data_IF_966392230795
#
_entry.id   IF_966392230795
#
_cell.length_a   1.000
_cell.length_b   1.000
_cell.length_c   1.000
_cell.angle_alpha   90.00
_cell.angle_beta   90.00
_cell.angle_gamma   90.00
#
_symmetry.space_group_name_H-M   'P 1'
#
loop_
_entity.id
_entity.type
_entity.pdbx_description
1 polymer ?
#
# COMPACT_ATOMS: atom_id res chain seq x y z
N UNK A 1 12.27 -12.70 12.99
CA UNK A 1 11.65 -11.69 13.55
C UNK A 1 11.21 -11.17 15.05
N UNK A 2 12.45 -10.22 15.48
CA UNK A 2 11.96 -9.71 16.75
C UNK A 2 10.88 -9.55 16.91
N UNK A 3 10.17 -9.16 17.69
CA UNK A 3 8.73 -9.42 17.89
C UNK A 3 8.01 -7.84 17.61
N UNK A 4 7.37 -8.06 16.58
CA UNK A 4 6.39 -6.91 15.72
C UNK A 4 5.59 -6.58 17.05
N UNK A 5 5.57 -7.30 18.02
CA UNK A 5 4.42 -7.46 19.34
C UNK A 5 5.11 -6.75 20.30
N UNK A 6 6.67 -6.15 20.51
CA UNK A 6 7.47 -5.51 21.47
C UNK A 6 7.31 -4.28 22.01
N UNK A 7 6.69 -3.42 20.62
CA UNK A 7 6.73 -1.87 20.82
C UNK A 7 5.38 -1.19 21.09
N UNK A 8 4.27 -1.80 21.21
CA UNK A 8 2.96 -1.01 21.62
C UNK A 8 2.62 -1.11 22.57
N UNK A 9 1.55 -0.06 23.03
CA UNK A 9 1.13 -0.53 24.51
C UNK A 9 -0.11 -2.03 23.79
N UNK A 10 -0.48 -2.96 25.05
CA UNK A 10 -0.89 -3.81 24.75
C UNK A 10 -2.43 -3.72 24.64
N UNK A 11 -2.31 -4.08 23.05
CA UNK A 11 -3.47 -4.11 22.06
C UNK A 11 -4.62 -5.17 22.46
N UNK A 12 -4.20 -6.50 22.46
CA UNK A 12 -4.92 -6.82 22.99
C UNK A 12 -6.27 -7.04 24.04
N UNK A 13 -6.25 -6.73 25.18
CA UNK A 13 -7.11 -6.02 25.92
C UNK A 13 -8.86 -5.62 24.74
N UNK A 14 -8.29 -4.26 24.34
CA UNK A 14 -8.85 -3.72 23.52
C UNK A 14 -9.53 -4.93 22.61
N UNK A 15 -9.12 -5.62 21.73
CA UNK A 15 -9.56 -6.90 20.73
C UNK A 15 -10.36 -7.93 21.86
N UNK A 16 -9.98 -8.06 22.48
CA UNK A 16 -10.78 -9.36 23.44
C UNK A 16 -12.24 -8.62 24.11
N UNK A 17 -12.05 -7.29 24.30
CA UNK A 17 -13.33 -6.57 24.42
C UNK A 17 -14.11 -6.27 23.38
N UNK A 18 -13.34 -6.33 22.02
CA UNK A 18 -14.37 -5.86 21.29
C UNK A 18 -15.06 -7.45 20.87
N UNK A 19 -14.39 -8.48 20.54
CA UNK A 19 -14.79 -9.40 20.41
C UNK A 19 -15.59 -10.18 21.54
N UNK A 20 -15.80 -10.20 22.83
CA UNK A 20 -16.95 -10.16 23.70
C UNK A 20 -17.91 -9.46 23.33
N UNK A 21 -17.89 -8.33 22.87
CA UNK A 21 -18.82 -7.23 22.84
C UNK A 21 -19.74 -8.03 21.49
N UNK A 22 -18.85 -8.18 19.91
CA UNK A 22 -19.53 -8.84 19.20
C UNK A 22 -20.31 -9.95 19.35
N UNK A 23 -19.52 -10.89 20.63
CA UNK A 23 -20.49 -12.43 20.79
C UNK A 23 -21.39 -12.20 21.56
N UNK A 24 -21.86 -10.72 22.76
CA UNK A 24 -22.61 -11.10 23.29
C UNK A 24 -24.10 -10.56 22.29
N UNK A 25 -23.65 -9.60 20.66
CA UNK A 25 -24.92 -9.36 19.43
C UNK A 25 -24.72 -10.80 18.63
N UNK A 26 -23.75 -11.44 18.33
CA UNK A 26 -23.99 -12.49 17.79
C UNK A 26 -23.82 -13.70 18.19
N UNK A 27 -24.36 -14.58 19.23
CA UNK A 27 -23.38 -15.69 19.90
C UNK A 27 -23.57 -16.66 18.85
N UNK A 28 -21.79 -16.77 18.88
CA UNK A 28 -21.32 -18.47 18.03
C UNK A 28 -20.07 -18.53 18.93
N UNK A 29 -20.06 -19.84 18.70
CA UNK A 29 -19.51 -20.52 19.56
C UNK A 29 -17.90 -20.91 18.94
N UNK A 30 -17.98 -20.64 17.83
CA UNK A 30 -16.86 -20.41 17.14
C UNK A 30 -15.90 -19.24 17.67
N UNK A 31 -16.42 -17.99 17.96
CA UNK A 31 -15.93 -17.02 18.61
C UNK A 31 -15.12 -17.03 20.11
N UNK A 32 -16.06 -18.52 21.01
CA UNK A 32 -15.62 -19.11 22.37
C UNK A 32 -14.37 -19.35 21.37
N UNK A 33 -13.97 -19.94 20.52
CA UNK A 33 -12.41 -20.27 20.20
C UNK A 33 -11.48 -19.36 20.37
N UNK A 34 -11.71 -18.16 19.37
CA UNK A 34 -11.02 -16.51 18.99
C UNK A 34 -11.00 -16.26 20.44
N UNK A 35 -11.62 -16.45 21.80
CA UNK A 35 -11.68 -15.06 22.78
C UNK A 35 -10.34 -15.79 23.17
N UNK A 36 -10.63 -17.29 23.51
CA UNK A 36 -9.59 -18.26 24.30
C UNK A 36 -8.23 -18.46 23.64
N UNK A 37 -8.46 -18.23 22.59
CA UNK A 37 -6.84 -17.95 21.70
C UNK A 37 -6.25 -16.37 22.32
N UNK A 38 -7.42 -15.68 21.77
CA UNK A 38 -6.60 -13.99 21.93
C UNK A 38 -6.17 -14.04 23.67
N UNK A 39 -6.64 -14.68 24.51
CA UNK A 39 -6.23 -14.30 25.86
C UNK A 39 -5.08 -15.41 26.17
N UNK A 40 -4.98 -16.29 25.50
CA UNK A 40 -3.52 -17.11 25.62
C UNK A 40 -2.25 -15.99 24.85
N UNK A 41 -2.71 -15.08 23.57
CA UNK A 41 -1.38 -14.58 23.36
C UNK A 41 -1.53 -13.23 24.36
N UNK A 42 -2.52 -12.73 24.83
CA UNK A 42 -2.44 -11.45 25.73
C UNK A 42 -1.72 -11.69 26.81
N UNK A 43 -2.30 -13.42 27.37
CA UNK A 43 -1.19 -13.83 28.51
C UNK A 43 0.69 -13.92 27.85
N UNK A 44 0.73 -14.11 26.64
CA UNK A 44 2.13 -14.34 25.92
C UNK A 44 2.65 -12.75 26.12
N UNK A 45 1.83 -11.44 25.62
CA UNK A 45 2.69 -10.55 25.51
C UNK A 45 2.63 -10.17 26.55
N UNK A 46 2.25 -10.60 27.43
CA UNK A 46 2.41 -9.79 29.39
C UNK A 46 3.84 -10.52 29.73
N UNK A 47 4.51 -11.83 28.86
CA UNK A 47 5.44 -12.67 30.02
C UNK A 47 4.57 -13.74 30.76
N UNK A 48 3.73 -14.12 30.79
CA UNK A 48 3.11 -14.59 31.55
C UNK A 48 2.86 -16.23 30.90
N UNK A 49 2.84 -16.16 29.93
CA UNK A 49 3.14 -17.86 28.85
C UNK A 49 4.44 -17.58 28.08
N UNK A 50 5.18 -18.41 27.42
CA UNK A 50 5.96 -18.29 26.73
C UNK A 50 5.24 -18.66 25.50
N UNK A 51 5.30 -17.72 24.14
CA UNK A 51 4.77 -17.71 22.53
C UNK A 51 4.30 -18.99 22.18
N UNK A 52 5.30 -19.91 22.23
CA UNK A 52 5.00 -20.89 21.52
C UNK A 52 4.41 -22.24 22.42
N UNK A 53 4.17 -21.67 23.86
CA UNK A 53 2.86 -22.64 24.13
C UNK A 53 1.30 -22.33 23.78
N UNK A 54 1.47 -21.09 22.80
CA UNK A 54 -0.23 -20.55 22.17
C UNK A 54 0.00 -20.99 20.83
N UNK A 55 -1.38 -22.28 21.04
CA UNK A 55 -1.56 -23.34 20.03
C UNK A 55 -2.47 -22.26 19.31
N UNK A 56 -2.01 -22.19 18.18
CA UNK A 56 -3.14 -21.96 16.73
C UNK A 56 -4.20 -22.59 16.88
N UNK A 57 -5.28 -21.97 16.63
CA UNK A 57 -6.91 -22.94 16.11
C UNK A 57 -6.40 -23.25 14.68
N UNK A 58 -7.32 -24.24 14.67
CA UNK A 58 -7.00 -24.85 13.37
C UNK A 58 -7.83 -23.80 12.45
N UNK A 59 -6.98 -23.85 11.16
CA UNK A 59 -7.54 -22.81 10.12
C UNK A 59 -9.33 -22.86 9.84
N UNK A 60 -9.82 -23.41 9.27
CA UNK A 60 -10.99 -24.15 9.58
C UNK A 60 -12.35 -23.40 10.75
N UNK A 61 -11.81 -22.89 11.49
CA UNK A 61 -12.28 -22.63 13.21
C UNK A 61 -12.20 -21.16 12.92
N UNK A 62 -10.48 -20.94 12.98
CA UNK A 62 -10.35 -19.57 12.74
C UNK A 62 -10.64 -18.44 12.21
N UNK A 63 -10.98 -18.79 10.68
CA UNK A 63 -11.35 -17.79 9.61
C UNK A 63 -12.59 -17.29 9.71
N UNK A 64 -13.63 -18.31 9.87
CA UNK A 64 -14.96 -17.62 10.07
C UNK A 64 -15.05 -16.99 11.56
N UNK A 65 -14.63 -16.82 12.45
CA UNK A 65 -14.07 -16.06 13.78
C UNK A 65 -13.92 -14.69 13.02
N UNK A 66 -12.79 -14.90 12.92
CA UNK A 66 -12.07 -13.67 12.23
C UNK A 66 -12.83 -12.77 10.98
N UNK A 67 -13.50 -13.03 9.99
CA UNK A 67 -14.52 -12.41 9.40
C UNK A 67 -15.44 -12.00 9.95
N UNK A 68 -16.02 -12.66 10.57
CA UNK A 68 -17.10 -12.06 11.40
C UNK A 68 -16.94 -11.03 12.05
N UNK A 69 -15.63 -11.10 12.98
CA UNK A 69 -15.20 -9.27 13.84
C UNK A 69 -14.58 -8.62 13.00
N UNK A 70 -13.60 -8.82 11.74
CA UNK A 70 -13.28 -8.11 11.20
C UNK A 70 -14.56 -6.77 10.30
N UNK A 71 -15.71 -7.89 9.64
CA UNK A 71 -16.61 -7.27 9.49
C UNK A 71 -17.31 -6.15 10.59
N UNK A 72 -17.46 -6.69 11.44
CA UNK A 72 -18.32 -5.97 12.61
C UNK A 72 -17.27 -4.92 12.87
N UNK A 73 -15.86 -4.68 12.90
CA UNK A 73 -14.52 -3.74 13.32
C UNK A 73 -14.92 -2.64 12.02
N UNK A 74 -15.05 -3.32 10.83
CA UNK A 74 -15.16 -2.20 9.37
C UNK A 74 -16.23 -1.54 9.48
N UNK A 75 -17.26 -2.05 9.99
CA UNK A 75 -18.50 -1.03 10.69
C UNK A 75 -18.38 -0.29 11.92
N UNK A 76 -17.70 -0.83 12.88
CA UNK A 76 -17.15 0.38 13.70
C UNK A 76 -16.14 1.48 13.11
N UNK A 77 -15.49 1.43 12.74
CA UNK A 77 -14.29 2.07 11.86
C UNK A 77 -15.50 3.44 11.01
N UNK A 78 -15.91 2.85 10.27
CA UNK A 78 -16.80 3.32 9.41
C UNK A 78 -18.05 4.54 10.49
N UNK A 79 -18.03 4.20 11.94
CA UNK A 79 -19.45 4.77 12.64
C UNK A 79 -18.55 5.64 13.49
N UNK A 80 -17.37 5.47 13.65
CA UNK A 80 -16.65 5.71 15.00
C UNK A 80 -14.96 6.33 14.61
N UNK A 81 -14.59 7.41 13.81
CA UNK A 81 -13.72 8.07 13.55
C UNK A 81 -12.79 8.11 14.48
N UNK A 82 -13.63 8.59 15.61
CA UNK A 82 -12.55 9.46 16.65
C UNK A 82 -11.87 8.49 17.51
N UNK A 83 -12.62 7.41 16.83
CA UNK A 83 -11.71 5.50 17.71
C UNK A 83 -10.45 5.32 16.46
N UNK A 84 -10.50 5.67 15.70
CA UNK A 84 -9.70 5.20 15.15
C UNK A 84 -8.23 4.65 15.17
N UNK A 85 -7.70 5.21 16.50
CA UNK A 85 -6.29 5.18 16.80
C UNK A 85 -6.39 4.06 17.71
N UNK A 86 -7.55 3.75 17.70
CA UNK A 86 -7.65 2.06 18.36
C UNK A 86 -8.01 1.23 17.71
N UNK A 87 -9.13 1.57 16.59
CA UNK A 87 -9.94 0.24 15.99
C UNK A 87 -9.02 -0.18 14.64
N UNK A 88 -8.07 0.40 14.09
CA UNK A 88 -7.27 0.45 12.96
C UNK A 88 -5.55 -0.79 13.56
N UNK A 89 -5.35 -0.26 14.58
CA UNK A 89 -4.42 -1.10 15.28
C UNK A 89 -5.42 -2.27 15.38
N UNK A 90 -6.26 -2.55 16.36
CA UNK A 90 -7.04 -3.83 16.17
C UNK A 90 -7.03 -5.00 15.19
N UNK A 91 -7.78 -3.98 13.85
CA UNK A 91 -8.02 -4.77 12.82
C UNK A 91 -6.74 -5.31 12.12
N UNK A 92 -5.53 -4.75 12.41
CA UNK A 92 -4.42 -4.68 11.63
C UNK A 92 -4.03 -6.38 12.61
N UNK A 93 -4.39 -6.32 13.78
CA UNK A 93 -3.86 -7.57 14.80
C UNK A 93 -4.28 -8.82 14.59
N UNK A 94 -5.12 -8.73 14.21
CA UNK A 94 -6.54 -9.65 13.76
C UNK A 94 -6.29 -10.12 12.44
N UNK A 95 -5.92 -8.87 11.51
CA UNK A 95 -5.92 -9.58 10.31
C UNK A 95 -4.53 -10.21 10.17
N UNK A 96 -3.82 -10.09 10.62
CA UNK A 96 -2.38 -10.79 11.18
C UNK A 96 -2.36 -12.45 11.23
N UNK A 97 -3.61 -12.45 11.58
CA UNK A 97 -4.18 -13.82 12.26
C UNK A 97 -4.45 -15.09 11.23
N UNK A 98 -4.68 -14.62 10.42
CA UNK A 98 -4.40 -15.06 8.88
C UNK A 98 -3.44 -15.75 8.62
N UNK A 99 -2.07 -14.98 9.22
CA UNK A 99 -0.97 -15.74 8.35
C UNK A 99 -0.25 -16.84 9.50
N UNK A 100 -0.82 -17.06 10.56
CA UNK A 100 -0.18 -18.00 11.49
C UNK A 100 -0.30 -19.44 11.31
N UNK A 101 -1.36 -19.63 10.74
CA UNK A 101 -1.39 -21.38 9.88
C UNK A 101 0.01 -21.99 9.00
N UNK A 102 0.31 -20.74 8.35
CA UNK A 102 1.79 -20.83 7.30
C UNK A 102 2.50 -20.85 8.64
N UNK A 103 2.83 -21.16 9.82
CA UNK A 103 4.24 -21.03 10.95
C UNK A 103 3.97 -22.23 11.56
N UNK A 104 3.23 -23.21 11.92
CA UNK A 104 3.36 -24.30 11.96
C UNK A 104 4.92 -25.13 12.47
N UNK A 105 5.45 -25.60 13.28
CA UNK A 105 6.99 -25.93 13.24
C UNK A 105 7.37 -27.14 12.54
N UNK A 106 8.05 -27.31 11.63
CA UNK A 106 8.98 -28.23 10.82
C UNK A 106 8.99 -29.57 11.95
N UNK A 107 7.75 -30.61 11.60
CA UNK A 107 7.81 -31.79 11.83
C UNK A 107 8.80 -32.36 10.15
N UNK A 108 9.64 -33.23 10.63
CA UNK A 108 10.99 -33.98 10.34
C UNK A 108 10.04 -34.61 8.83
N UNK A 109 9.06 -34.40 8.26
CA UNK A 109 8.32 -34.77 6.73
C UNK A 109 8.34 -33.53 5.94
N UNK A 110 8.54 -33.66 4.80
CA UNK A 110 9.00 -32.16 3.77
C UNK A 110 7.36 -31.88 3.73
N UNK A 111 6.24 -31.82 4.11
CA UNK A 111 5.47 -31.10 4.42
C UNK A 111 4.93 -30.20 2.96
N UNK A 112 4.20 -30.21 1.97
CA UNK A 112 3.63 -29.53 1.57
C UNK A 112 3.34 -27.78 2.01
N UNK A 113 4.34 -26.92 1.78
CA UNK A 113 3.94 -25.56 2.48
C UNK A 113 2.28 -25.50 2.34
N UNK A 114 1.63 -25.26 2.98
CA UNK A 114 0.10 -25.16 3.58
C UNK A 114 0.35 -23.29 3.43
N UNK A 115 -0.44 -22.95 2.03
CA UNK A 115 -0.47 -21.30 1.95
C UNK A 115 -1.56 -20.10 3.02
N UNK A 116 -1.46 -19.35 3.31
CA UNK A 116 -2.32 -19.22 4.28
C UNK A 116 -3.77 -18.74 3.38
N UNK A 117 -3.86 -18.78 2.54
CA UNK A 117 -4.70 -18.93 1.27
C UNK A 117 -4.64 -20.23 0.45
N UNK A 118 -5.77 -20.49 0.09
CA UNK A 118 -5.65 -21.04 -1.33
C UNK A 118 -5.81 -21.15 -2.36
N UNK A 119 -6.24 -20.21 -2.61
CA UNK A 119 -6.79 -19.53 -3.92
C UNK A 119 -6.45 -17.60 -3.71
N UNK A 120 -6.46 -17.29 -4.29
CA UNK A 120 -6.97 -15.73 -4.79
C UNK A 120 -8.21 -15.14 -4.25
N UNK A 121 -8.90 -15.93 -4.60
CA UNK A 121 -10.45 -15.56 -4.24
C UNK A 121 -10.30 -15.75 -2.82
N UNK A 122 -9.65 -17.07 -2.18
CA UNK A 122 -10.20 -16.51 -0.50
C UNK A 122 -9.58 -15.51 0.18
N UNK A 123 -8.27 -15.36 -0.66
CA UNK A 123 -7.57 -13.93 0.26
C UNK A 123 -7.94 -12.31 -0.26
N UNK A 124 -8.42 -12.18 -1.15
CA UNK A 124 -9.68 -11.46 -2.09
C UNK A 124 -10.78 -11.13 -1.01
N UNK A 125 -11.80 -11.96 -0.27
CA UNK A 125 -12.53 -12.44 0.41
C UNK A 125 -11.84 -11.86 1.89
N UNK A 126 -11.21 -12.37 2.52
CA UNK A 126 -10.62 -11.76 3.89
C UNK A 126 -10.07 -10.45 3.52
N UNK A 127 -9.91 -10.08 2.35
CA UNK A 127 -9.14 -8.30 2.44
C UNK A 127 -10.76 -7.43 2.38
N UNK A 128 -12.26 -7.72 2.07
CA UNK A 128 -13.10 -7.34 1.90
C UNK A 128 -13.21 -6.35 3.37
N UNK A 129 -13.12 -6.62 4.54
CA UNK A 129 -13.08 -5.81 5.49
C UNK A 129 -12.17 -4.67 5.27
N UNK A 130 -11.10 -5.23 5.61
CA UNK A 130 -9.94 -4.22 5.46
C UNK A 130 -10.28 -2.83 4.12
N UNK A 131 -10.62 -3.46 3.13
CA UNK A 131 -11.14 -2.64 2.16
C UNK A 131 -11.92 -1.48 2.42
N UNK A 132 -13.14 -1.85 3.37
CA UNK A 132 -14.12 -0.95 3.84
C UNK A 132 -13.92 -0.08 5.21
N UNK A 133 -12.30 -0.79 5.75
CA UNK A 133 -11.98 0.52 6.33
C UNK A 133 -11.40 1.49 5.83
N UNK A 134 -10.49 0.97 4.50
CA UNK A 134 -9.77 1.95 4.04
C UNK A 134 -10.22 2.86 2.95
N UNK A 135 -11.54 2.69 2.92
CA UNK A 135 -12.98 3.23 2.82
C UNK A 135 -12.98 4.48 3.69
N UNK A 136 -13.50 3.79 4.28
CA UNK A 136 -14.00 4.98 5.62
C UNK A 136 -12.45 5.96 5.63
N UNK A 137 -11.61 5.54 5.67
CA UNK A 137 -11.00 6.14 6.33
C UNK A 137 -10.05 7.06 4.58
N UNK A 138 -10.36 6.57 3.55
CA UNK A 138 -10.03 7.74 2.48
C UNK A 138 -11.09 8.43 2.16
N UNK A 139 -12.39 8.28 2.67
CA UNK A 139 -12.94 8.94 2.16
C UNK A 139 -13.12 9.92 3.42
N UNK A 140 -12.68 9.80 4.38
CA UNK A 140 -13.04 11.18 5.28
C UNK A 140 -12.38 12.84 4.72
N UNK A 141 -13.37 13.76 5.32
CA UNK A 141 -12.62 14.87 4.86
C UNK A 141 -12.50 15.97 6.11
N UNK A 142 -12.66 14.78 7.31
CA UNK A 142 -12.75 15.42 8.56
C UNK A 142 -10.83 15.61 9.06
N UNK A 143 -10.14 16.84 9.12
CA UNK A 143 -9.00 16.89 9.27
C UNK A 143 -8.62 16.62 10.57
N UNK A 144 -9.33 16.73 11.78
CA UNK A 144 -9.10 16.37 12.89
C UNK A 144 -8.75 15.00 13.49
N UNK A 145 -10.15 13.88 12.64
CA UNK A 145 -10.17 12.57 12.63
C UNK A 145 -8.50 11.91 12.24
N UNK A 146 -8.43 12.63 11.02
CA UNK A 146 -6.84 12.12 10.13
C UNK A 146 -5.62 12.29 11.00
N UNK A 147 -5.81 13.63 11.84
CA UNK A 147 -4.72 13.98 12.39
C UNK A 147 -4.57 12.99 14.05
N UNK A 148 -5.64 12.50 14.63
CA UNK A 148 -5.80 12.39 15.67
C UNK A 148 -5.44 10.79 15.45
N UNK A 149 -5.61 10.02 14.38
CA UNK A 149 -5.43 8.89 14.20
C UNK A 149 -3.94 8.31 12.81
N UNK A 150 -3.04 9.50 12.67
CA UNK A 150 -2.12 9.76 11.86
C UNK A 150 -1.51 8.49 11.85
N UNK A 151 -1.06 8.04 12.85
CA UNK A 151 0.06 7.17 12.65
C UNK A 151 -0.63 5.88 12.84
N UNK A 152 -2.26 5.19 13.48
CA UNK A 152 -2.59 4.22 13.39
C UNK A 152 -2.94 4.24 11.59
N UNK A 153 -3.04 4.89 11.14
CA UNK A 153 -3.68 4.89 9.39
C UNK A 153 -2.30 4.85 8.76
N UNK A 154 -1.18 5.37 9.27
CA UNK A 154 -0.09 4.97 8.35
C UNK A 154 0.52 3.28 8.99
N UNK A 155 0.79 3.26 9.65
CA UNK A 155 0.84 1.71 10.03
C UNK A 155 0.05 0.87 9.78
N UNK A 156 -1.41 1.26 9.39
CA UNK A 156 -2.30 0.15 8.59
C UNK A 156 -2.81 0.32 7.79
N UNK A 157 -2.13 1.19 6.87
CA UNK A 157 -2.21 0.91 5.18
C UNK A 157 -0.48 0.19 5.04
N UNK A 158 -0.11 0.63 5.88
CA UNK A 158 1.55 0.05 5.10
C UNK A 158 1.92 -1.41 5.24
N UNK A 159 0.89 -1.74 6.71
CA UNK A 159 1.14 -3.30 6.75
C UNK A 159 0.07 -4.23 6.03
N UNK A 160 -0.94 -3.77 6.19
CA UNK A 160 -1.93 -4.72 4.76
C UNK A 160 -1.78 -4.80 3.65
N UNK A 161 -1.03 -3.00 3.09
CA UNK A 161 -0.36 -3.28 1.89
C UNK A 161 1.01 -4.52 1.79
N UNK A 162 1.96 -4.44 2.30
CA UNK A 162 3.02 -5.22 2.84
C UNK A 162 2.35 -7.20 2.93
N UNK A 163 1.37 -7.19 3.59
CA UNK A 163 0.46 -8.75 3.89
C UNK A 163 -0.08 -8.72 2.46
N UNK A 164 -0.06 -7.69 1.23
CA UNK A 164 -0.01 -8.29 -0.21
C UNK A 164 1.06 -8.76 -0.63
N UNK A 165 1.66 -8.18 -1.04
CA UNK A 165 3.47 -8.65 -1.10
C UNK A 165 3.90 -10.27 -0.51
N UNK A 166 3.36 -10.30 1.30
CA UNK A 166 3.71 -11.66 1.63
C UNK A 166 2.85 -12.41 0.96
N UNK A 167 1.29 -12.25 0.86
CA UNK A 167 0.48 -13.33 0.22
C UNK A 167 1.17 -13.89 -1.53
N UNK A 168 1.47 -12.66 -1.97
CA UNK A 168 1.66 -13.00 -3.32
C UNK A 168 3.35 -13.62 -3.38
N UNK A 169 4.05 -13.48 -2.49
CA UNK A 169 5.40 -14.57 -2.25
C UNK A 169 5.26 -16.34 -1.96
N UNK A 170 4.14 -16.51 -1.42
CA UNK A 170 3.20 -17.69 -0.70
C UNK A 170 2.59 -18.08 -1.91
N UNK A 171 1.78 -17.48 -2.61
CA UNK A 171 0.44 -18.00 -3.58
C UNK A 171 1.25 -18.69 -4.53
N UNK A 172 2.72 -19.01 -4.85
CA UNK A 172 3.07 -19.81 -6.41
C UNK A 172 2.64 -19.22 -7.53
N UNK A 173 1.95 -18.06 -7.32
CA UNK A 173 1.42 -17.33 -8.63
C UNK A 173 2.46 -16.06 -8.66
N UNK A 174 3.10 -16.38 -10.53
CA UNK A 174 3.99 -15.08 -10.70
C UNK A 174 2.83 -13.18 -10.30
N UNK A 175 4.15 -12.74 -9.59
CA UNK A 175 3.75 -11.66 -9.48
C UNK A 175 2.85 -10.79 -10.13
N UNK A 176 2.78 -10.70 -11.33
CA UNK A 176 2.15 -10.36 -12.43
C UNK A 176 1.06 -10.85 -12.45
N UNK A 177 0.79 -11.91 -12.51
CA UNK A 177 -0.75 -12.71 -12.67
C UNK A 177 -1.80 -12.30 -11.22
N UNK A 178 -0.77 -12.78 -9.98
CA UNK A 178 -1.39 -12.24 -8.68
C UNK A 178 -1.73 -10.73 -8.84
N UNK A 179 -0.72 -9.77 -8.97
CA UNK A 179 -1.39 -8.40 -9.04
C UNK A 179 -2.47 -8.44 -10.02
N UNK A 180 -2.61 -8.47 -11.25
CA UNK A 180 -3.56 -8.60 -11.75
C UNK A 180 -4.90 -8.89 -11.42
N UNK A 181 -4.93 -10.10 -10.84
CA UNK A 181 -6.61 -10.84 -10.06
C UNK A 181 -6.68 -9.74 -9.00
N UNK A 182 -5.80 -9.66 -7.92
CA UNK A 182 -5.78 -8.45 -6.97
C UNK A 182 -6.57 -7.83 -7.16
N UNK A 183 -6.76 -6.80 -8.41
CA UNK A 183 -6.61 -5.24 -9.00
C UNK A 183 -8.67 -5.41 -8.97
N UNK A 184 -8.50 -4.90 -7.92
CA UNK A 184 -10.20 -4.18 -7.20
C UNK A 184 -10.13 -3.02 -7.55
N UNK A 185 -11.15 -2.18 -7.54
CA UNK A 185 -12.46 -0.65 -7.28
C UNK A 185 -11.93 -0.14 -5.91
N UNK A 186 -12.18 -0.97 -5.22
CA UNK A 186 -12.32 -0.76 -3.89
C UNK A 186 -10.46 -0.38 -3.10
N UNK A 187 -9.36 -1.23 -3.83
CA UNK A 187 -8.25 -0.25 -3.36
C UNK A 187 -7.42 0.78 -4.09
N UNK A 188 -8.61 1.65 -4.64
CA UNK A 188 -8.16 3.09 -5.03
C UNK A 188 -7.65 3.56 -3.21
N UNK A 189 -8.81 3.28 -2.39
CA UNK A 189 -8.90 3.50 -1.00
C UNK A 189 -7.68 3.74 -0.06
N UNK A 190 -6.92 2.30 -0.41
CA UNK A 190 -5.30 2.49 -0.46
C UNK A 190 -4.71 3.36 -0.80
N UNK A 191 -4.50 3.51 -1.93
CA UNK A 191 -3.86 4.17 -3.22
C UNK A 191 -3.84 5.44 -2.76
N UNK A 192 -5.38 6.06 -2.38
CA UNK A 192 -5.44 7.47 -1.50
C UNK A 192 -4.73 7.59 -0.25
N UNK A 193 -4.99 6.67 0.75
CA UNK A 193 -4.28 6.92 2.01
C UNK A 193 -2.69 6.99 1.50
N UNK A 194 -2.50 6.40 0.57
CA UNK A 194 -0.80 5.88 0.31
C UNK A 194 -0.03 7.26 0.14
N UNK A 195 -1.53 7.99 -0.62
CA UNK A 195 -0.69 9.46 -1.17
C UNK A 195 -0.30 10.46 -0.35
N UNK A 196 -1.42 10.27 0.84
CA UNK A 196 -1.09 11.19 1.83
C UNK A 196 -0.11 10.97 2.81
N UNK A 197 0.43 9.65 3.02
CA UNK A 197 1.76 8.97 3.45
C UNK A 197 3.17 10.03 3.00
N UNK A 198 2.90 9.86 1.79
CA UNK A 198 4.29 11.27 0.93
C UNK A 198 4.29 12.63 1.50
N UNK A 199 3.19 13.26 1.82
CA UNK A 199 3.36 14.30 2.72
C UNK A 199 4.44 14.04 3.79
N UNK A 200 5.35 14.90 3.71
CA UNK A 200 6.06 15.12 4.82
C UNK A 200 5.66 16.01 6.10
N UNK A 201 5.18 16.70 5.74
CA UNK A 201 4.00 17.28 6.93
C UNK A 201 3.93 16.64 8.16
N UNK A 202 3.35 15.10 7.37
CA UNK A 202 2.60 14.38 8.26
C UNK A 202 3.73 13.61 9.42
N UNK A 203 4.92 13.77 9.03
CA UNK A 203 6.06 13.10 9.96
C UNK A 203 6.13 11.99 10.31
N UNK A 204 6.02 10.98 9.57
CA UNK A 204 5.07 9.49 9.96
C UNK A 204 6.76 9.15 10.08
N UNK A 205 6.55 7.93 11.33
CA UNK A 205 7.83 6.93 11.07
C UNK A 205 7.34 5.84 10.97
N UNK A 206 7.18 4.89 9.84
CA UNK A 206 6.31 3.69 9.22
C UNK A 206 7.30 2.85 9.24
N UNK A 207 7.09 1.60 9.79
CA UNK A 207 7.87 0.37 9.73
C UNK A 207 8.45 0.24 8.39
N UNK A 208 7.31 0.12 7.26
CA UNK A 208 7.18 0.26 5.81
C UNK A 208 7.63 1.27 5.03
N UNK A 209 8.64 1.56 4.56
CA UNK A 209 8.53 3.02 3.84
C UNK A 209 7.47 3.68 2.53
N UNK A 210 7.30 4.27 2.74
CA UNK A 210 6.02 5.07 2.01
C UNK A 210 6.42 4.50 0.58
N UNK A 211 7.24 4.74 -0.19
CA UNK A 211 7.01 4.58 -1.38
C UNK A 211 6.99 3.26 -1.80
N UNK A 212 7.24 1.62 -0.87
CA UNK A 212 7.64 0.65 -1.14
C UNK A 212 6.02 0.20 -1.54
N UNK A 213 5.19 0.99 -0.52
CA UNK A 213 3.65 0.76 -0.21
C UNK A 213 3.02 1.39 -1.25
N UNK A 214 3.34 2.33 -1.98
CA UNK A 214 2.94 3.07 -3.08
C UNK A 214 3.19 2.06 -4.32
N UNK A 215 3.90 1.71 -4.77
CA UNK A 215 4.37 0.38 -6.26
C UNK A 215 3.62 -0.75 -5.52
N UNK A 216 3.01 -1.16 -3.80
CA UNK A 216 2.24 -2.17 -3.81
C UNK A 216 0.45 -1.78 -4.15
N UNK A 217 0.04 -0.60 -3.57
CA UNK A 217 -1.28 -0.28 -3.68
C UNK A 217 -1.11 0.07 -5.45
N UNK A 218 -0.57 0.80 -6.03
CA UNK A 218 -0.63 1.05 -7.60
C UNK A 218 -0.98 0.01 -8.26
N UNK A 219 -0.40 -1.41 -8.00
CA UNK A 219 -0.42 -2.77 -8.48
C UNK A 219 -1.63 -3.12 -8.42
N UNK A 220 -2.52 -3.18 -6.68
CA UNK A 220 -3.58 -3.21 -6.61
C UNK A 220 -5.02 -2.53 -7.08
N UNK A 221 -4.73 -1.55 -8.09
CA UNK A 221 -5.83 -0.21 -8.35
C UNK A 221 -5.71 -1.07 -9.40
N UNK A 222 -7.10 -1.10 -10.20
CA UNK A 222 -7.31 -0.61 -11.98
C UNK A 222 -6.75 0.71 -12.23
N UNK A 223 -6.04 0.74 -13.64
CA UNK A 223 -5.21 1.78 -14.43
C UNK A 223 -6.54 2.95 -14.34
N UNK A 224 -7.69 3.35 -14.47
CA UNK A 224 -8.57 4.33 -14.58
C UNK A 224 -8.77 4.94 -12.72
N UNK A 225 -9.10 3.82 -11.93
CA UNK A 225 -9.36 4.55 -10.28
C UNK A 225 -7.75 4.98 -10.14
N UNK A 226 -6.53 4.46 -10.43
CA UNK A 226 -5.42 4.97 -9.81
C UNK A 226 -5.10 6.04 -10.67
N UNK A 227 -5.20 6.82 -11.87
CA UNK A 227 -5.29 7.72 -13.02
C UNK A 227 -6.32 8.70 -11.86
N UNK A 228 -7.40 8.44 -11.88
CA UNK A 228 -7.93 9.46 -11.11
C UNK A 228 -7.74 9.93 -9.37
N UNK A 229 -7.05 8.54 -8.64
CA UNK A 229 -6.18 8.96 -7.24
C UNK A 229 -4.94 9.57 -7.83
N UNK A 230 -4.22 9.62 -8.62
CA UNK A 230 -3.14 10.47 -8.93
C UNK A 230 -3.37 11.76 -9.02
N UNK A 231 -4.60 11.82 -9.86
CA UNK A 231 -4.97 13.02 -10.66
C UNK A 231 -5.25 13.78 -9.51
N UNK A 232 -6.13 13.67 -8.26
CA UNK A 232 -6.67 13.99 -7.09
C UNK A 232 -5.32 14.35 -6.42
N UNK A 233 -4.39 13.58 -5.97
CA UNK A 233 -2.78 13.23 -5.18
C UNK A 233 -2.56 15.15 -5.84
N UNK A 234 -2.40 14.76 -7.16
CA UNK A 234 -1.83 16.22 -7.49
C UNK A 234 -2.61 17.29 -7.64
N UNK A 235 -3.63 17.25 -7.61
CA UNK A 235 -4.70 18.43 -6.90
C UNK A 235 -4.22 18.80 -5.79
N UNK A 236 -4.44 17.88 -4.45
CA UNK A 236 -4.07 18.25 -3.68
C UNK A 236 -2.81 19.41 -3.15
N UNK A 237 -1.71 18.55 -3.75
CA UNK A 237 -0.41 19.12 -4.01
C UNK A 237 -0.34 20.78 -4.20
N UNK A 238 -1.30 21.04 -4.92
CA UNK A 238 -1.26 22.47 -5.99
C UNK A 238 -1.93 23.38 -5.63
N UNK A 239 -3.15 22.70 -5.09
CA UNK A 239 -4.55 23.19 -4.38
C UNK A 239 -5.22 23.82 -3.55
N UNK A 240 -4.05 23.84 -2.53
CA UNK A 240 -4.60 23.42 -0.81
C UNK A 240 -5.53 24.06 -0.63
N UNK A 241 -6.06 24.96 -1.51
CA UNK A 241 -7.42 25.68 -0.83
C UNK A 241 -8.47 25.02 -1.77
N UNK A 242 -8.41 24.26 -2.54
CA UNK A 242 -9.56 23.41 -3.42
C UNK A 242 -9.83 23.93 -4.61
N UNK A 243 -10.17 23.75 -5.92
CA UNK A 243 -10.29 23.89 -6.94
C UNK A 243 -11.13 25.16 -7.57
N UNK A 244 -11.55 25.49 -7.16
CA UNK A 244 -11.75 27.12 -7.29
C UNK A 244 -10.80 28.23 -7.12
N UNK A 245 -9.95 27.74 -6.88
CA UNK A 245 -8.44 28.80 -7.06
C UNK A 245 -8.04 28.62 -8.12
N UNK A 246 -7.65 30.15 -8.61
CA UNK A 246 -7.04 30.60 -10.22
C UNK A 246 -5.56 30.04 -10.35
N UNK A 247 -5.31 28.73 -11.21
CA UNK A 247 -4.28 28.82 -11.83
C UNK A 247 -2.89 29.50 -11.55
N UNK A 248 -2.19 28.86 -10.38
CA UNK A 248 -1.01 29.48 -10.23
C UNK A 248 0.02 29.87 -11.83
N UNK A 249 0.85 30.72 -11.66
CA UNK A 249 1.73 31.42 -12.83
C UNK A 249 2.47 30.05 -12.97
N UNK A 250 2.75 30.30 -14.36
CA UNK A 250 3.85 29.38 -14.53
C UNK A 250 5.56 28.75 -13.63
N UNK A 251 5.46 30.40 -13.15
CA UNK A 251 7.17 30.43 -12.71
C UNK A 251 6.94 29.94 -11.51
N UNK A 252 5.39 29.92 -10.36
CA UNK A 252 5.23 29.97 -9.13
C UNK A 252 5.21 27.62 -9.04
N UNK A 253 4.48 27.56 -10.09
CA UNK A 253 4.00 25.39 -10.63
C UNK A 253 5.87 25.25 -10.63
N UNK A 254 6.19 25.87 -11.61
CA UNK A 254 7.54 25.57 -12.00
C UNK A 254 8.79 25.40 -10.15
N UNK A 255 8.52 25.84 -9.62
CA UNK A 255 9.08 26.83 -8.26
C UNK A 255 8.69 25.43 -7.54
N UNK A 256 7.36 24.90 -7.09
CA UNK A 256 6.71 24.26 -6.30
C UNK A 256 6.98 22.88 -7.04
N UNK A 257 6.92 22.75 -8.11
CA UNK A 257 7.54 21.08 -8.76
C UNK A 257 8.89 21.11 -8.25
N UNK A 258 9.57 22.04 -8.92
CA UNK A 258 11.45 21.88 -8.40
C UNK A 258 11.79 21.55 -6.76
N UNK A 259 10.60 22.27 -6.06
CA UNK A 259 11.03 21.61 -4.55
C UNK A 259 10.34 20.37 -4.29
N UNK A 260 9.24 19.72 -4.70
CA UNK A 260 9.32 18.52 -4.31
C UNK A 260 9.87 17.82 -4.01
N UNK A 261 9.49 16.58 -2.78
CA UNK A 261 10.15 15.61 -2.25
C UNK A 261 10.24 14.73 -3.81
N UNK A 262 11.06 14.18 -3.75
CA UNK A 262 11.61 12.84 -4.92
C UNK A 262 10.45 12.02 -4.52
N UNK A 263 9.73 11.22 -3.62
CA UNK A 263 9.06 10.42 -3.31
C UNK A 263 7.47 10.94 -4.07
N UNK A 264 7.75 12.17 -3.57
CA UNK A 264 6.61 12.67 -4.14
C UNK A 264 6.38 13.01 -5.64
N UNK A 265 7.32 12.89 -6.24
CA UNK A 265 7.56 13.28 -7.66
C UNK A 265 7.50 12.10 -8.34
N UNK A 266 8.11 10.94 -7.54
CA UNK A 266 8.00 9.31 -7.77
C UNK A 266 6.55 9.13 -8.33
N UNK A 267 5.47 9.89 -7.03
CA UNK A 267 4.33 9.61 -7.04
C UNK A 267 3.30 10.03 -8.47
N UNK A 268 3.66 11.17 -8.82
CA UNK A 268 3.66 11.58 -10.38
C UNK A 268 4.18 11.67 -11.81
N UNK A 269 4.53 10.26 -11.32
CA UNK A 269 5.28 9.54 -12.86
C UNK A 269 4.44 8.97 -14.17
N UNK A 270 4.47 9.63 -14.98
CA UNK A 270 3.54 9.20 -16.29
C UNK A 270 2.81 8.10 -15.41
N UNK A 271 1.41 8.01 -15.81
CA UNK A 271 0.04 7.05 -16.04
C UNK A 271 0.41 5.69 -17.17
N UNK A 272 1.33 6.22 -17.75
CA UNK A 272 1.84 4.66 -18.47
C UNK A 272 2.99 3.90 -18.21
N UNK A 273 3.52 4.54 -16.91
CA UNK A 273 4.89 3.85 -16.85
C UNK A 273 4.01 3.09 -15.28
N UNK A 274 3.04 3.44 -14.63
CA UNK A 274 2.65 2.80 -13.51
C UNK A 274 1.39 1.88 -13.45
N UNK A 275 0.49 2.16 -15.12
CA UNK A 275 -0.45 1.17 -15.35
C UNK A 275 -0.49 1.10 -17.01
N UNK A 276 0.54 0.20 -17.29
CA UNK A 276 0.81 -0.02 -19.00
C UNK A 276 -0.86 -0.23 -19.35
N UNK A 277 -1.41 -0.46 -19.03
CA UNK A 277 -2.78 -0.88 -19.75
C UNK A 277 -3.54 0.57 -20.01
N UNK A 278 -3.36 1.63 -19.71
CA UNK A 278 -3.93 2.80 -19.93
C UNK A 278 -2.74 3.48 -20.27
N UNK A 279 -1.90 3.05 -20.82
CA UNK A 279 -1.28 3.70 -22.12
C UNK A 279 -1.90 4.24 -23.61
N UNK A 280 -2.74 3.09 -24.23
CA UNK A 280 -3.41 3.08 -25.07
C UNK A 280 -5.07 3.64 -24.94
N UNK A 281 -5.04 4.59 -23.81
CA UNK A 281 -6.76 4.02 -23.39
C UNK A 281 -7.53 6.06 -23.36
N UNK A 282 -8.55 6.10 -24.72
CA UNK A 282 -8.73 7.50 -23.85
C UNK A 282 -9.27 8.10 -22.84
N UNK A 283 -8.67 8.86 -22.07
CA UNK A 283 -8.58 9.53 -20.95
C UNK A 283 -9.78 10.29 -20.37
N UNK A 284 -10.75 10.42 -21.54
CA UNK A 284 -12.23 10.61 -21.17
C UNK A 284 -13.16 9.65 -21.25
N UNK A 285 -13.04 8.91 -22.30
CA UNK A 285 -14.28 7.92 -22.61
C UNK A 285 -13.68 6.58 -22.40
N UNK A 286 -12.44 6.60 -22.56
CA UNK A 286 -11.87 4.79 -21.74
C UNK A 286 -11.73 3.98 -22.86
N UNK A 287 -12.15 4.63 -24.32
CA UNK A 287 -12.24 3.54 -25.20
C UNK A 287 -10.47 3.63 -25.28
N UNK A 288 -10.32 1.89 -26.26
CA UNK A 288 -9.43 1.71 -26.71
C UNK A 288 -8.48 2.19 -27.80
N UNK A 289 -7.17 3.13 -27.78
CA UNK A 289 -6.91 3.48 -28.57
C UNK A 289 -5.87 3.12 -30.13
N UNK A 290 -5.60 1.63 -29.50
CA UNK A 290 -4.58 0.60 -29.77
C UNK A 290 -4.86 0.42 -31.87
N UNK A 291 -6.20 0.12 -31.82
CA UNK A 291 -6.51 0.32 -33.48
C UNK A 291 -6.86 1.50 -33.63
N UNK A 292 -6.81 2.79 -33.75
CA UNK A 292 -6.60 4.09 -33.93
C UNK A 292 -5.07 4.75 -34.29
N UNK A 293 -5.60 4.89 -35.93
CA UNK A 293 -4.08 4.98 -36.78
C UNK A 293 -3.00 6.16 -36.45
N UNK A 294 -3.84 7.05 -34.84
CA UNK A 294 -3.28 8.11 -34.56
C UNK A 294 -4.11 8.74 -33.68
N UNK A 295 -3.38 8.16 -32.50
CA UNK A 295 -3.93 8.75 -31.35
C UNK A 295 -3.15 10.25 -30.93
N UNK A 296 -4.43 11.46 -30.18
CA UNK A 296 -4.24 12.25 -30.11
C UNK A 296 -3.66 12.57 -28.30
N UNK A 297 -2.18 13.28 -28.18
CA UNK A 297 -1.64 12.90 -27.19
C UNK A 297 -1.94 14.47 -27.00
N UNK A 298 -2.42 15.07 -25.73
CA UNK A 298 -2.61 16.55 -25.30
C UNK A 298 -1.11 17.53 -25.74
N UNK A 299 -1.01 18.46 -26.57
CA UNK A 299 0.10 19.43 -26.88
C UNK A 299 0.29 19.96 -25.66
N UNK A 300 0.07 20.06 -24.59
CA UNK A 300 0.95 20.72 -24.06
C UNK A 300 1.38 19.74 -22.62
N UNK A 301 1.47 19.14 -22.25
CA UNK A 301 1.70 17.97 -21.26
C UNK A 301 1.83 16.39 -22.01
N UNK A 302 1.70 16.87 -22.80
CA UNK A 302 1.99 15.27 -23.83
C UNK A 302 1.37 13.56 -23.01
N UNK A 303 0.96 13.86 -21.60
CA UNK A 303 0.35 12.78 -20.93
C UNK A 303 -1.50 11.93 -21.34
N UNK A 304 -2.24 12.57 -20.96
CA UNK A 304 -3.45 12.31 -21.54
C UNK A 304 -3.45 11.44 -23.28
N UNK A 305 -4.24 10.64 -23.70
CA UNK A 305 -4.59 10.53 -25.19
C UNK A 305 -5.83 10.61 -25.24
N UNK A 306 -6.78 11.11 -26.34
CA UNK A 306 -7.62 11.30 -26.57
C UNK A 306 -8.13 10.47 -28.03
N UNK A 307 -9.58 9.76 -28.52
CA UNK A 307 -9.73 9.10 -29.65
C UNK A 307 -10.20 10.40 -30.46
N UNK A 308 -10.67 11.71 -30.01
CA UNK A 308 -10.97 12.80 -30.52
C UNK A 308 -10.70 13.85 -30.32
N UNK A 309 -11.27 14.55 -30.67
CA UNK A 309 -11.35 16.27 -30.26
C UNK A 309 -12.58 16.41 -28.58
N UNK A 310 -13.05 16.52 -29.52
CA UNK A 310 -14.68 16.39 -28.60
C UNK A 310 -14.28 15.49 -27.27
N UNK A 311 -13.33 14.10 -26.98
CA UNK A 311 -13.25 13.56 -26.02
C UNK A 311 -11.89 15.02 -25.17
N UNK A 312 -10.66 15.37 -25.71
CA UNK A 312 -10.05 15.92 -25.73
C UNK A 312 -10.92 17.55 -24.86
N UNK A 313 -11.54 18.14 -25.13
CA UNK A 313 -12.52 19.20 -24.91
C UNK A 313 -13.47 18.77 -23.93
N UNK A 314 -13.97 17.70 -23.57
CA UNK A 314 -14.48 17.14 -22.41
C UNK A 314 -13.73 16.89 -21.35
N UNK A 315 -12.79 16.45 -21.53
CA UNK A 315 -11.71 16.23 -20.31
C UNK A 315 -10.84 17.62 -20.03
N UNK A 316 -10.70 18.72 -21.17
CA UNK A 316 -10.24 19.84 -20.57
C UNK A 316 -11.25 20.25 -19.45
N UNK A 317 -12.39 20.47 -19.59
CA UNK A 317 -13.33 21.36 -18.71
C UNK A 317 -13.71 20.77 -17.96
N UNK A 318 -13.34 19.49 -17.66
CA UNK A 318 -14.09 18.55 -16.03
C UNK A 318 -12.83 18.57 -15.26
N UNK A 319 -11.51 18.04 -15.71
CA UNK A 319 -10.90 17.92 -15.24
C UNK A 319 -8.75 18.17 -15.80
N UNK A 320 -8.84 18.46 -16.89
CA UNK A 320 -7.40 18.41 -17.33
C UNK A 320 -6.54 19.88 -17.23
N UNK A 321 -7.81 20.41 -17.34
CA UNK A 321 -7.23 22.24 -17.25
C UNK A 321 -6.23 22.27 -16.25
N UNK A 322 -6.85 22.19 -15.10
CA UNK A 322 -5.95 22.68 -13.89
C UNK A 322 -5.06 22.02 -13.69
N UNK A 323 -4.21 20.68 -14.45
CA UNK A 323 -2.88 19.83 -14.16
C UNK A 323 -2.19 19.91 -15.24
N UNK A 324 -2.99 20.32 -16.21
CA UNK A 324 -1.99 20.19 -17.72
C UNK A 324 -0.43 21.03 -17.45
N UNK A 325 -0.67 22.52 -17.23
CA UNK A 325 0.87 22.84 -16.81
C UNK A 325 1.68 22.13 -16.15
N UNK A 326 0.93 21.77 -14.53
CA UNK A 326 1.89 20.90 -13.63
C UNK A 326 2.25 19.97 -14.28
N UNK A 327 1.72 18.65 -14.95
CA UNK A 327 2.19 17.63 -15.47
C UNK A 327 3.37 17.91 -16.45
N UNK A 328 3.30 19.00 -17.16
CA UNK A 328 4.22 19.52 -18.09
C UNK A 328 5.60 19.71 -16.94
N UNK A 329 5.63 20.89 -15.95
CA UNK A 329 6.73 20.99 -15.08
C UNK A 329 6.95 19.48 -14.43
N UNK A 330 6.32 18.40 -14.60
CA UNK A 330 6.68 17.34 -13.52
C UNK A 330 7.62 16.74 -14.51
N UNK A 331 6.76 16.77 -15.95
CA UNK A 331 8.01 15.60 -17.05
C UNK A 331 9.03 16.38 -17.04
N UNK A 332 8.89 17.76 -17.06
CA UNK A 332 10.95 18.93 -17.04
C UNK A 332 11.28 18.29 -16.34
N UNK A 333 11.13 18.42 -15.11
CA UNK A 333 11.75 18.02 -14.00
C UNK A 333 12.16 16.50 -13.71
N UNK A 334 11.58 15.18 -14.05
CA UNK A 334 11.67 14.35 -14.02
C UNK A 334 12.47 14.12 -15.28
N UNK A 335 13.04 14.61 -16.55
CA UNK A 335 13.73 14.71 -17.42
C UNK A 335 15.33 14.91 -16.78
N UNK A 336 15.61 16.23 -15.93
CA UNK A 336 16.61 15.87 -15.38
C UNK A 336 17.55 14.72 -14.75
N UNK A 337 18.73 14.65 -15.28
CA UNK A 337 19.81 13.23 -14.99
C UNK A 337 19.56 12.53 -13.85
N UNK A 338 19.77 13.85 -13.09
CA UNK A 338 19.86 13.16 -11.47
C UNK A 338 18.47 12.90 -11.11
N UNK A 339 17.66 13.52 -11.17
CA UNK A 339 16.28 13.24 -11.10
C UNK A 339 15.92 11.68 -11.63
N UNK A 340 16.04 11.47 -13.23
CA UNK A 340 15.56 10.55 -13.68
C UNK A 340 16.89 9.16 -12.99
N UNK A 341 18.24 9.52 -12.60
CA UNK A 341 18.69 8.20 -12.12
C UNK A 341 17.81 7.57 -10.74
N UNK A 342 17.81 8.88 -9.86
CA UNK A 342 16.89 8.67 -8.47
C UNK A 342 15.63 7.59 -8.79
N UNK A 343 14.59 8.02 -9.33
CA UNK A 343 13.83 7.42 -9.99
C UNK A 343 14.43 6.06 -10.72
N UNK A 344 15.36 5.68 -11.47
CA UNK A 344 15.25 4.17 -12.13
C UNK A 344 15.97 3.74 -10.99
N UNK A 345 17.02 4.05 -10.20
CA UNK A 345 17.05 3.31 -8.93
C UNK A 345 15.91 3.06 -7.80
N UNK A 346 15.02 3.75 -7.60
CA UNK A 346 13.90 3.20 -6.76
C UNK A 346 13.22 2.19 -7.15
N UNK A 347 12.93 2.63 -8.93
CA UNK A 347 12.73 1.02 -9.48
C UNK A 347 13.21 -0.13 -9.92
N UNK A 348 14.47 0.48 -9.56
CA UNK A 348 15.59 -0.97 -9.47
C UNK A 348 15.27 -1.52 -8.52
N UNK A 349 15.57 -1.29 -6.82
CA UNK A 349 15.58 -1.36 -5.75
C UNK A 349 13.70 -1.99 -4.96
N UNK A 350 12.52 -1.65 -5.50
CA UNK A 350 11.50 -2.30 -5.86
C UNK A 350 11.45 -3.55 -6.61
N UNK A 351 12.42 -3.79 -7.95
CA UNK A 351 12.53 -4.89 -8.51
C UNK A 351 13.45 -6.24 -7.74
N UNK A 352 14.32 -5.30 -7.30
CA UNK A 352 15.24 -6.39 -5.97
C UNK A 352 14.32 -6.88 -5.32
N UNK A 353 13.70 -6.28 -4.32
CA UNK A 353 13.25 -6.40 -3.04
C UNK A 353 12.07 -7.42 -3.64
N UNK A 354 11.01 -7.71 -5.11
CA UNK A 354 10.40 -8.66 -5.30
C UNK A 354 10.71 -10.19 -5.22
N UNK A 355 12.05 -9.68 -6.56
CA UNK A 355 12.77 -10.94 -6.53
C UNK A 355 13.40 -11.51 -5.33
N UNK A 356 13.85 -10.89 -4.06
CA UNK A 356 14.49 -11.26 -3.03
C UNK A 356 12.83 -11.97 -2.34
N UNK A 357 11.33 -11.69 -2.47
CA UNK A 357 10.56 -11.48 -1.40
C UNK A 357 10.25 -13.46 -2.20
N UNK A 358 10.54 -13.13 -3.35
CA UNK A 358 9.98 -14.65 -4.46
C UNK A 358 10.99 -15.75 -4.35
N UNK A 359 12.19 -15.73 -4.04
CA UNK A 359 12.90 -16.13 -3.77
C UNK A 359 13.49 -17.18 -2.45
N UNK A 360 12.51 -18.15 -2.13
CA UNK A 360 12.50 -18.96 -0.50
C UNK A 360 13.58 -19.47 -0.47
N UNK A 361 14.22 -19.82 -1.70
CA UNK A 361 16.26 -20.61 -1.27
C UNK A 361 16.71 -19.79 -1.12
N UNK A 362 16.88 -18.46 -1.10
CA UNK A 362 17.98 -17.77 -0.84
C UNK A 362 18.47 -17.67 0.61
N UNK A 363 19.71 -17.18 1.07
CA UNK A 363 19.40 -17.75 2.42
C UNK A 363 19.31 -16.02 2.92
N UNK A 364 18.41 -16.32 4.50
CA UNK A 364 18.03 -15.54 5.10
C UNK A 364 18.63 -13.95 5.36
N UNK A 365 19.82 -15.08 6.26
CA UNK A 365 20.66 -13.46 7.02
C UNK A 365 20.71 -12.27 5.45
N UNK A 366 21.55 -13.29 4.73
CA UNK A 366 22.00 -12.21 3.37
C UNK A 366 20.73 -11.71 2.93
N UNK A 367 19.28 -12.03 2.22
CA UNK A 367 18.11 -11.49 2.17
C UNK A 367 18.11 -10.65 2.73
N UNK A 368 17.82 -10.73 4.34
CA UNK A 368 18.01 -9.59 5.57
C UNK A 368 18.79 -8.13 5.31
N UNK A 369 20.06 -8.51 5.01
CA UNK A 369 21.10 -7.54 4.78
C UNK A 369 20.79 -6.58 3.79
N UNK A 370 20.67 -7.58 2.60
CA UNK A 370 19.78 -6.42 1.19
C UNK A 370 18.69 -5.58 1.56
N UNK A 371 17.72 -6.13 2.27
CA UNK A 371 16.41 -5.57 2.50
C UNK A 371 16.89 -4.21 3.76
N UNK A 372 17.74 -4.34 4.40
CA UNK A 372 18.14 -3.32 5.12
C UNK A 372 19.15 -2.03 4.36
N UNK A 373 19.53 -2.53 3.40
CA UNK A 373 20.47 -1.85 2.45
C UNK A 373 19.14 -0.66 1.73
N UNK A 374 18.05 -1.51 1.05
CA UNK A 374 17.30 -1.21 0.46
C UNK A 374 16.65 0.33 0.99
N UNK A 375 16.05 0.16 2.11
CA UNK A 375 15.50 0.37 3.63
C UNK A 375 15.75 1.87 3.77
N UNK A 376 17.42 1.31 4.59
CA UNK A 376 18.19 2.70 4.51
C UNK A 376 18.42 4.05 3.52
N UNK A 377 18.25 3.21 2.25
CA UNK A 377 18.52 4.15 0.81
C UNK A 377 17.48 4.64 0.62
N UNK A 378 16.26 4.21 0.59
CA UNK A 378 14.44 4.86 1.10
C UNK A 378 14.59 5.70 1.60
N UNK A 379 15.57 5.76 2.98
CA UNK A 379 15.13 6.63 4.33
C UNK A 379 15.90 8.21 3.60
N UNK A 380 17.27 7.33 2.91
CA UNK A 380 18.35 8.39 2.30
C UNK A 380 18.11 9.44 1.17
N UNK A 381 17.05 8.73 0.35
CA UNK A 381 16.68 9.66 -0.58
C UNK A 381 15.84 10.66 -0.69
N UNK A 382 15.07 10.79 0.47
CA UNK A 382 14.18 11.91 0.90
C UNK A 382 14.99 12.96 1.56
N UNK A 383 16.63 12.47 1.88
CA UNK A 383 17.13 13.70 2.57
C UNK A 383 18.91 13.72 2.07
N UNK A 384 18.93 12.92 1.62
CA UNK A 384 20.71 12.82 1.07
C UNK A 384 21.00 12.33 0.17
N UNK A 385 20.47 12.57 -1.07
CA UNK A 385 20.51 12.31 -2.57
C UNK A 385 22.03 11.73 -2.96
N UNK A 386 22.88 12.63 -2.86
CA UNK A 386 24.25 12.16 -3.08
C UNK A 386 24.69 10.40 -2.56
N UNK A 387 24.16 10.13 -1.86
CA UNK A 387 24.51 8.90 -0.92
C UNK A 387 23.70 8.03 -1.50
N UNK A 388 22.79 8.35 -2.59
CA UNK A 388 21.97 7.15 -3.16
C UNK A 388 22.65 5.91 -4.24
N UNK A 389 23.57 7.13 -4.64
CA UNK A 389 24.68 6.12 -5.88
C UNK A 389 25.68 5.37 -4.86
N UNK A 390 25.86 5.59 -3.45
CA UNK A 390 26.66 4.97 -2.39
C UNK A 390 25.92 4.07 -2.14
N UNK A 391 24.58 3.71 -2.18
CA UNK A 391 24.08 2.57 -1.46
C UNK A 391 23.73 1.14 -2.47
N UNK A 392 23.30 2.39 -3.75
CA UNK A 392 23.05 1.39 -5.24
C UNK A 392 24.43 0.29 -5.16
N UNK A 393 25.58 1.02 -5.06
CA UNK A 393 27.04 0.12 -5.24
C UNK A 393 26.91 -0.82 -4.24
N UNK A 394 26.36 -0.68 -2.76
CA UNK A 394 26.04 -1.67 -2.12
C UNK A 394 25.56 -2.47 -1.81
N UNK A 395 24.31 -1.96 -2.44
CA UNK A 395 22.99 -3.09 -3.05
C UNK A 395 23.95 -4.16 -4.31
N UNK A 396 24.48 -3.66 -5.61
CA UNK A 396 25.09 -4.63 -6.10
C UNK A 396 26.01 -5.75 -5.19
N UNK A 397 27.02 -5.11 -4.78
CA UNK A 397 27.61 -5.99 -3.91
C UNK A 397 27.31 -7.01 -3.29
N UNK A 398 26.21 -6.80 -2.00
CA UNK A 398 25.34 -7.98 -2.32
C UNK A 398 24.52 -8.50 -2.77
N UNK A 399 24.20 -8.24 -3.80
CA UNK A 399 23.31 -9.00 -4.91
C UNK A 399 24.37 -10.01 -5.44
N UNK A 400 25.22 -9.60 -6.14
CA UNK A 400 26.72 -10.91 -6.05
C UNK A 400 26.73 -11.78 -5.16
N UNK A 401 26.89 -11.32 -4.09
CA UNK A 401 26.78 -12.53 -2.91
C UNK A 401 25.86 -13.47 -2.78
N UNK A 402 25.17 -12.97 -3.26
CA UNK A 402 23.41 -13.53 -3.54
C UNK A 402 23.41 -14.97 -4.70
N UNK A 403 24.24 -14.62 -5.35
CA UNK A 403 24.46 -14.85 -7.23
C UNK A 403 22.96 -14.67 -7.59
N UNK A 404 22.58 -13.64 -7.26
CA UNK A 404 20.87 -13.01 -7.95
C UNK A 404 21.56 -11.99 -8.90
#
# INVERSE_FOLDING_TARGET
MGSIFAQQAPFMPIVINFVVGVQSVTPDTSLTTLLVYLEHLARAERNEAKLHDVRCPRKALLYPCLDVVLKALANRVAQQPQAWRYLLPAAMRLFQLYQLPATEPRTTTPRKHETTFDTVEDFLSAMIPMDQMAEAVGRSNNPQHIADARQAIAEFATEVLQMISYHQAFSRTAATVWFQKTRRTAARHWLRIVYSLLDERFGLETYHPPLSVLCLAERSVPGFDGMIQQHSFALSLFFPGGLMQAPLPRSELDALVRDLPINQLFALRPVSDIWPDRSHSCAHCGQDLTALPKRRACKGCKRPAYCNERCQKGDWQNKHSGVCKLWASVDERMSQDNVKNCIADIAHWSRVEELLQSSPHLDGEKVQRVMEVIRDSRIVLCSRPERVAENSRKLFALLEELHV
#
